data_IF_108648236356
#
_entry.id   IF_108648236356
#
_cell.length_a   1.000
_cell.length_b   1.000
_cell.length_c   1.000
_cell.angle_alpha   90.00
_cell.angle_beta   90.00
_cell.angle_gamma   90.00
#
_symmetry.space_group_name_H-M   'P 1'
#
loop_
_entity.id
_entity.type
_entity.pdbx_description
1 polymer ?
#
# COMPACT_ATOMS: atom_id res chain seq x y z
N UNK A 1 -36.90 -13.90 34.53
CA UNK A 1 -36.06 -13.11 33.30
C UNK A 1 -36.54 -14.29 32.12
N UNK A 2 -37.52 -13.60 31.14
CA UNK A 2 -38.01 -14.24 30.10
C UNK A 2 -36.82 -14.67 29.59
N UNK A 3 -37.09 -15.77 28.43
CA UNK A 3 -36.34 -16.05 27.51
C UNK A 3 -36.26 -15.24 26.22
N UNK A 4 -37.02 -14.24 26.25
CA UNK A 4 -37.21 -13.06 25.23
C UNK A 4 -36.31 -12.30 25.53
N UNK A 5 -36.16 -12.01 27.10
CA UNK A 5 -34.99 -10.75 27.22
C UNK A 5 -33.56 -11.54 27.21
N UNK A 6 -33.34 -12.67 27.48
CA UNK A 6 -31.92 -13.16 27.18
C UNK A 6 -31.72 -12.92 26.05
N UNK A 7 -32.66 -13.31 24.62
CA UNK A 7 -31.93 -13.57 23.16
C UNK A 7 -32.15 -11.85 22.83
N UNK A 8 -32.61 -10.88 23.24
CA UNK A 8 -32.51 -10.05 22.90
C UNK A 8 -31.06 -8.78 23.33
N UNK A 9 -30.50 -9.53 24.96
CA UNK A 9 -29.43 -8.83 25.25
C UNK A 9 -28.63 -9.75 24.06
N UNK A 10 -28.75 -11.25 23.65
CA UNK A 10 -27.27 -11.30 22.89
C UNK A 10 -27.24 -11.63 21.57
N UNK A 11 -28.06 -10.48 21.06
CA UNK A 11 -28.51 -10.48 20.02
C UNK A 11 -27.76 -8.65 19.93
N UNK A 12 -28.07 -7.89 21.09
CA UNK A 12 -27.18 -6.89 21.31
C UNK A 12 -25.93 -6.94 21.75
N UNK A 13 -25.32 -7.54 22.42
CA UNK A 13 -23.89 -8.51 22.06
C UNK A 13 -23.45 -8.34 21.14
N UNK A 14 -24.08 -9.16 19.96
CA UNK A 14 -23.06 -9.26 18.82
C UNK A 14 -23.11 -8.50 18.08
N UNK A 15 -24.09 -6.78 18.32
CA UNK A 15 -24.00 -6.45 17.51
C UNK A 15 -22.60 -5.34 17.66
N UNK A 16 -21.97 -5.25 18.69
CA UNK A 16 -21.18 -4.03 19.76
C UNK A 16 -19.92 -5.13 18.84
N UNK A 17 -19.21 -4.61 17.91
CA UNK A 17 -17.69 -4.93 17.53
C UNK A 17 -17.19 -5.71 16.30
N UNK A 18 -17.37 -5.34 15.04
CA UNK A 18 -17.08 -5.53 13.99
C UNK A 18 -16.40 -4.25 13.10
N UNK A 19 -15.46 -3.36 14.04
CA UNK A 19 -14.71 -2.51 13.96
C UNK A 19 -13.43 -2.96 12.70
N UNK A 20 -13.65 -2.36 11.65
CA UNK A 20 -12.55 -2.85 10.74
C UNK A 20 -11.90 -2.10 10.58
N UNK A 21 -10.28 -3.50 10.84
CA UNK A 21 -9.01 -2.01 10.85
C UNK A 21 -8.29 -2.69 9.45
N UNK A 22 -7.13 -1.89 9.74
CA UNK A 22 -6.52 -2.20 7.99
C UNK A 22 -5.52 -1.56 8.09
N UNK A 23 -4.80 -2.42 6.89
CA UNK A 23 -3.01 -2.11 6.53
C UNK A 23 -2.38 -3.08 5.78
N UNK A 24 -1.08 -3.02 5.49
CA UNK A 24 -0.60 -3.69 4.95
C UNK A 24 -0.94 -5.34 4.77
N UNK A 25 -0.62 -6.24 3.24
CA UNK A 25 -0.80 -7.38 3.30
C UNK A 25 -0.77 -8.24 4.87
N UNK A 26 0.67 -8.16 4.94
CA UNK A 26 0.93 -8.78 6.98
C UNK A 26 -0.31 -8.59 7.75
N UNK A 27 -1.09 -7.38 7.59
CA UNK A 27 -1.82 -6.70 9.45
C UNK A 27 -3.15 -7.50 8.71
N UNK A 28 -3.54 -7.90 8.09
CA UNK A 28 -4.35 -9.02 8.20
C UNK A 28 -4.59 -10.21 9.29
N UNK A 29 -3.39 -10.75 9.65
CA UNK A 29 -3.40 -11.34 10.57
C UNK A 29 -3.92 -10.11 12.41
N UNK A 30 -3.59 -9.12 12.23
CA UNK A 30 -4.27 -8.20 13.01
C UNK A 30 -5.48 -7.54 13.38
N UNK A 31 -6.39 -8.00 12.01
CA UNK A 31 -7.77 -7.96 11.14
C UNK A 31 -7.51 -6.41 11.19
N UNK A 32 -6.58 -5.90 10.18
CA UNK A 32 -6.29 -4.90 9.43
C UNK A 32 -6.45 -4.85 7.98
N UNK A 33 -7.46 -4.85 7.38
CA UNK A 33 -7.17 -5.90 6.09
C UNK A 33 -7.36 -4.64 4.74
N UNK A 34 -7.62 -3.13 5.50
CA UNK A 34 -8.04 -1.69 4.51
C UNK A 34 -6.75 -0.70 4.96
N UNK A 35 -6.58 0.33 4.13
CA UNK A 35 -5.62 1.09 4.61
C UNK A 35 -5.64 2.47 4.87
N UNK A 36 -7.26 2.96 5.06
CA UNK A 36 -7.42 4.01 5.50
C UNK A 36 -7.53 4.97 7.05
N UNK A 37 -7.74 3.81 8.01
CA UNK A 37 -7.66 4.31 9.24
C UNK A 37 -6.22 4.75 9.63
N UNK A 38 -4.86 3.95 8.92
CA UNK A 38 -3.80 3.82 9.22
C UNK A 38 -3.01 5.16 8.39
N UNK A 39 -3.66 5.51 7.27
CA UNK A 39 -2.83 6.29 6.22
C UNK A 39 -4.02 7.40 5.75
N UNK A 40 -3.62 8.62 5.78
CA UNK A 40 -4.24 9.75 4.89
C UNK A 40 -4.57 9.52 3.46
N UNK A 41 -3.47 8.20 2.79
CA UNK A 41 -4.01 8.22 1.45
C UNK A 41 -4.60 6.82 1.21
N UNK A 42 -6.01 6.83 0.98
CA UNK A 42 -6.89 5.81 0.81
C UNK A 42 -6.11 4.62 0.23
N UNK A 43 -5.13 4.77 -0.32
CA UNK A 43 -4.69 3.60 -0.83
C UNK A 43 -3.08 2.80 -0.19
N UNK A 44 -3.02 3.39 0.97
CA UNK A 44 -1.62 3.04 1.92
C UNK A 44 -0.42 4.25 1.46
N UNK A 45 0.63 3.81 1.81
CA UNK A 45 1.90 4.63 1.90
C UNK A 45 1.49 6.25 2.26
N UNK A 46 2.59 6.84 2.55
CA UNK A 46 2.31 8.44 3.15
C UNK A 46 2.54 8.02 4.36
N UNK A 47 1.70 9.94 4.70
CA UNK A 47 1.61 10.16 6.22
C UNK A 47 0.56 9.03 6.66
N UNK A 48 1.27 8.57 8.07
CA UNK A 48 -0.18 8.00 8.90
C UNK A 48 -1.02 8.83 9.53
N UNK A 49 -2.35 8.20 10.08
CA UNK A 49 -2.92 9.02 10.77
C UNK A 49 -2.67 8.78 11.98
N UNK A 50 -3.49 9.54 13.08
CA UNK A 50 -3.02 9.63 14.48
C UNK A 50 -3.16 8.12 15.08
N UNK A 51 -4.02 7.63 14.29
CA UNK A 51 -4.63 6.07 15.08
C UNK A 51 -3.42 5.23 14.41
N UNK A 52 -2.90 5.25 13.24
CA UNK A 52 -1.97 4.36 12.71
C UNK A 52 -0.54 4.59 13.34
N UNK A 53 -0.58 5.78 13.98
CA UNK A 53 0.96 5.86 14.77
C UNK A 53 0.64 5.63 15.97
N UNK A 54 -0.25 5.71 16.53
CA UNK A 54 -0.54 4.97 18.01
C UNK A 54 -0.57 3.30 17.72
N UNK A 55 -0.90 2.62 16.70
CA UNK A 55 -0.82 1.27 16.40
C UNK A 55 0.40 0.61 16.09
N UNK A 56 1.20 1.62 15.06
CA UNK A 56 2.84 1.02 15.35
C UNK A 56 3.57 1.34 16.42
N UNK A 57 3.48 2.19 17.31
CA UNK A 57 3.56 2.08 18.98
C UNK A 57 3.30 0.94 19.32
N UNK A 58 2.09 1.02 19.51
CA UNK A 58 1.33 -0.32 21.03
C UNK A 58 1.33 -1.58 19.88
N UNK A 59 1.02 -2.00 19.26
CA UNK A 59 0.98 -3.32 18.60
C UNK A 59 2.11 -4.04 17.68
N UNK A 60 2.35 -3.10 16.99
CA UNK A 60 3.05 -3.73 15.33
C UNK A 60 4.73 -3.22 16.03
N UNK A 61 5.20 -2.70 17.04
CA UNK A 61 6.51 -2.47 17.33
C UNK A 61 7.13 -3.32 18.41
N UNK A 62 8.71 -4.03 18.16
CA UNK A 62 9.17 -4.72 19.09
C UNK A 62 8.98 -4.60 20.72
N UNK A 63 8.94 -3.05 20.81
CA UNK A 63 8.64 -2.27 22.16
C UNK A 63 6.99 -1.82 22.46
N UNK A 64 6.10 -2.41 21.81
CA UNK A 64 5.41 -1.88 22.09
C UNK A 64 4.13 -2.19 23.85
N UNK A 65 3.44 -1.54 24.02
CA UNK A 65 3.11 -1.50 25.03
C UNK A 65 1.53 -2.22 25.28
N UNK A 66 1.25 -2.93 24.09
CA UNK A 66 -0.13 -3.48 24.20
C UNK A 66 -1.25 -2.91 23.33
N UNK A 67 -2.72 -2.99 23.24
CA UNK A 67 -3.60 -2.62 22.40
C UNK A 67 -3.78 -1.31 22.35
N UNK A 68 -4.38 -0.89 21.03
CA UNK A 68 -3.98 0.01 20.33
C UNK A 68 -5.67 1.03 21.21
N UNK A 69 -5.91 2.11 21.85
CA UNK A 69 -7.24 2.84 21.71
C UNK A 69 -8.21 3.03 20.74
N UNK A 70 -9.61 2.53 20.54
CA UNK A 70 -10.10 3.09 19.59
C UNK A 70 -9.86 3.98 18.79
N UNK A 71 -10.20 4.01 17.74
CA UNK A 71 -10.08 5.44 16.77
C UNK A 71 -10.25 6.75 17.43
N UNK A 72 -11.97 6.41 18.08
CA UNK A 72 -12.00 8.08 18.30
C UNK A 72 -11.13 8.47 19.94
N UNK A 73 -10.56 7.35 20.35
CA UNK A 73 -9.87 7.81 21.70
C UNK A 73 -8.44 8.24 21.57
N UNK A 74 -8.44 8.16 20.12
CA UNK A 74 -6.63 8.03 20.04
C UNK A 74 -5.94 9.68 19.92
N UNK A 75 -6.82 10.54 19.58
CA UNK A 75 -6.61 11.90 19.33
C UNK A 75 -6.14 12.15 21.34
N UNK A 76 -6.83 11.54 22.21
CA UNK A 76 -6.39 11.71 23.77
C UNK A 76 -5.11 10.74 24.14
N UNK A 77 -5.14 9.60 23.45
CA UNK A 77 -4.03 9.23 23.56
C UNK A 77 -2.45 9.44 22.75
N UNK A 78 -2.36 9.95 22.01
CA UNK A 78 -1.41 10.89 21.22
C UNK A 78 -0.79 11.73 22.43
N UNK A 79 -0.12 11.13 23.10
CA UNK A 79 -0.03 12.10 24.08
C UNK A 79 2.42 12.26 23.56
N UNK A 80 3.20 13.59 24.31
CA UNK A 80 3.97 13.87 23.49
C UNK A 80 5.32 12.70 22.65
N UNK A 81 5.08 11.56 22.90
CA UNK A 81 5.96 10.46 22.08
C UNK A 81 5.53 9.92 20.50
N UNK A 82 4.16 10.64 20.31
CA UNK A 82 3.81 10.17 18.90
C UNK A 82 3.64 11.69 18.17
N UNK A 83 4.34 12.47 18.49
CA UNK A 83 4.80 13.73 17.89
C UNK A 83 6.07 13.90 17.24
N UNK A 84 5.69 14.81 16.13
CA UNK A 84 7.25 14.75 15.08
C UNK A 84 8.71 14.89 15.86
N UNK A 85 9.35 14.04 15.17
CA UNK A 85 10.47 13.53 15.86
C UNK A 85 10.70 13.41 16.81
N UNK A 86 9.54 12.07 17.89
CA UNK A 86 10.18 11.94 18.97
C UNK A 86 9.41 12.83 19.83
N UNK A 87 8.61 13.91 20.13
CA UNK A 87 8.51 14.71 20.65
C UNK A 87 9.62 15.87 20.26
N UNK A 88 10.54 15.62 19.55
CA UNK A 88 11.63 16.85 19.90
C UNK A 88 11.52 18.20 19.10
N UNK A 89 10.37 18.29 17.97
CA UNK A 89 9.73 19.51 17.37
C UNK A 89 8.83 19.78 18.09
N UNK A 90 8.31 19.67 19.01
CA UNK A 90 6.88 20.01 19.94
C UNK A 90 5.74 19.21 19.09
N UNK A 91 4.47 19.10 19.63
CA UNK A 91 3.62 18.75 19.92
C UNK A 91 2.85 19.48 18.24
N UNK A 92 2.30 19.01 17.13
CA UNK A 92 2.08 19.34 16.09
C UNK A 92 0.75 18.60 16.54
N UNK A 93 -0.29 19.61 17.19
CA UNK A 93 -2.29 19.25 18.17
C UNK A 93 -2.32 20.09 16.91
N UNK A 94 -3.88 19.45 16.59
CA UNK A 94 -4.99 20.05 15.86
C UNK A 94 -5.29 19.21 14.41
N UNK A 95 -5.67 20.19 13.56
CA UNK A 95 -6.20 19.84 12.18
C UNK A 95 -5.01 19.98 11.24
N UNK A 96 -3.68 20.01 11.59
CA UNK A 96 -2.34 19.38 10.84
C UNK A 96 -1.86 18.79 11.43
N UNK A 97 -1.07 17.71 10.67
CA UNK A 97 -0.09 16.98 10.82
C UNK A 97 0.96 17.02 10.10
N UNK A 98 2.16 16.41 10.30
CA UNK A 98 3.16 16.74 9.65
C UNK A 98 4.34 15.26 9.94
N UNK A 99 4.64 14.75 8.91
CA UNK A 99 5.81 13.62 8.38
C UNK A 99 6.84 13.61 7.79
N UNK A 100 7.68 13.12 8.22
CA UNK A 100 8.56 12.66 6.84
C UNK A 100 8.64 11.28 6.61
N UNK A 101 9.07 10.51 5.47
CA UNK A 101 9.73 9.32 5.08
C UNK A 101 10.54 9.27 4.62
N UNK A 102 12.09 9.04 5.05
CA UNK A 102 13.33 8.80 4.65
C UNK A 102 13.68 7.17 4.23
N UNK A 103 13.99 6.47 3.61
CA UNK A 103 14.50 5.26 2.73
C UNK A 103 15.72 4.93 2.28
N UNK A 104 16.99 5.31 2.89
CA UNK A 104 18.29 4.19 2.59
C UNK A 104 17.97 3.28 2.13
N UNK A 105 18.96 2.64 1.48
CA UNK A 105 19.35 1.42 0.59
C UNK A 105 20.29 0.96 0.43
N UNK A 106 20.49 -0.04 1.07
CA UNK A 106 22.10 -1.45 0.44
C UNK A 106 21.89 -1.97 -0.42
N UNK A 107 22.07 -2.18 -2.12
CA UNK A 107 21.47 -3.27 -2.59
C UNK A 107 22.97 -3.94 -3.49
N UNK A 108 22.76 -4.97 -3.35
CA UNK A 108 23.74 -6.08 -4.09
C UNK A 108 22.79 -6.99 -4.71
N UNK A 109 23.44 -6.57 -6.48
CA UNK A 109 22.55 -7.20 -7.31
C UNK A 109 23.99 -8.30 -7.97
N UNK A 110 23.25 -9.63 -8.45
CA UNK A 110 24.28 -10.91 -8.99
C UNK A 110 23.72 -11.39 -10.11
N UNK A 111 24.54 -11.43 -11.24
CA UNK A 111 24.15 -12.11 -12.41
C UNK A 111 24.98 -13.38 -12.66
N UNK A 112 24.62 -13.87 -14.02
CA UNK A 112 25.91 -14.88 -14.06
C UNK A 112 26.50 -13.87 -15.01
N UNK A 113 27.91 -13.87 -14.71
CA UNK A 113 28.84 -13.24 -14.85
C UNK A 113 29.76 -12.29 -14.17
N UNK A 114 29.01 -11.14 -13.45
CA UNK A 114 29.28 -9.97 -12.56
C UNK A 114 28.41 -10.29 -11.24
N UNK A 115 28.99 -9.10 -10.26
CA UNK A 115 27.35 -8.66 -9.13
C UNK A 115 28.05 -7.20 -9.00
N UNK A 116 26.90 -6.22 -8.43
CA UNK A 116 27.25 -4.88 -8.15
C UNK A 116 26.99 -4.68 -6.91
N UNK A 117 27.50 -4.06 -6.28
CA UNK A 117 26.88 -2.80 -4.92
C UNK A 117 26.32 -1.34 -5.51
N UNK A 118 25.30 -1.25 -4.38
CA UNK A 118 24.78 0.41 -4.92
C UNK A 118 24.07 0.86 -3.83
N UNK A 119 24.98 2.14 -2.93
CA UNK A 119 23.79 2.36 -1.71
C UNK A 119 22.87 3.60 -2.73
N UNK A 120 21.50 3.75 -2.33
CA UNK A 120 20.38 4.02 -2.94
C UNK A 120 20.16 5.26 -1.57
N UNK A 121 19.44 6.35 -2.03
CA UNK A 121 18.12 6.91 -1.27
C UNK A 121 16.87 6.52 -2.01
N UNK A 122 15.95 5.84 -1.56
CA UNK A 122 14.90 5.53 -2.33
C UNK A 122 13.45 6.68 -2.27
N UNK A 123 13.71 7.22 -1.24
CA UNK A 123 13.01 8.51 -1.18
C UNK A 123 13.33 9.10 -0.06
N UNK A 124 12.93 10.44 0.37
CA UNK A 124 13.56 11.43 1.42
C UNK A 124 12.45 12.64 1.09
N UNK A 125 11.05 12.44 2.09
CA UNK A 125 9.83 13.30 1.23
C UNK A 125 9.26 13.61 2.69
N UNK A 126 9.08 15.22 2.62
CA UNK A 126 8.40 15.80 3.68
C UNK A 126 6.72 15.40 3.41
N UNK A 127 5.97 15.38 4.18
CA UNK A 127 4.59 15.26 4.26
C UNK A 127 3.72 15.73 5.22
N UNK A 128 2.21 16.23 4.60
CA UNK A 128 1.69 17.06 5.67
C UNK A 128 -0.02 16.32 4.99
N UNK A 129 -0.54 16.65 6.32
CA UNK A 129 -2.13 16.61 6.26
C UNK A 129 -3.00 17.68 6.91
N UNK A 130 -4.12 18.67 6.79
CA UNK A 130 -4.70 19.25 7.58
C UNK A 130 -6.90 18.86 6.94
N UNK A 131 -6.81 18.72 8.60
CA UNK A 131 -8.12 17.73 8.23
C UNK A 131 -8.86 19.06 9.15
N UNK A 132 -10.55 19.14 8.11
CA UNK A 132 -11.54 19.89 9.22
C UNK A 132 -12.94 19.51 8.98
N UNK A 133 -13.63 19.34 9.48
CA UNK A 133 -15.00 18.60 9.22
C UNK A 133 -15.56 18.20 7.84
N UNK A 134 -14.94 16.75 8.12
CA UNK A 134 -14.59 15.98 6.60
C UNK A 134 -13.35 16.35 5.32
N UNK A 135 -12.98 17.25 5.19
CA UNK A 135 -12.38 17.71 4.78
C UNK A 135 -10.85 17.40 4.74
N UNK A 136 -10.16 17.00 4.11
CA UNK A 136 -8.59 16.77 4.33
C UNK A 136 -8.01 17.13 2.69
N UNK A 137 -7.09 18.33 3.00
CA UNK A 137 -5.46 18.46 2.20
C UNK A 137 -4.88 17.51 2.33
N UNK A 138 -4.08 16.86 1.40
CA UNK A 138 -3.07 16.49 2.08
C UNK A 138 -1.56 16.80 0.87
N UNK A 139 -0.38 17.18 1.03
CA UNK A 139 0.81 17.14 -0.02
C UNK A 139 2.04 16.35 0.57
N UNK A 140 3.01 15.68 -0.28
CA UNK A 140 4.14 15.37 0.10
C UNK A 140 5.44 16.10 -1.14
N UNK A 141 6.02 16.15 -0.62
CA UNK A 141 7.06 16.50 -1.21
C UNK A 141 8.54 16.37 -0.73
N UNK A 142 9.14 15.72 -1.63
CA UNK A 142 10.80 15.36 -1.44
C UNK A 142 11.62 15.17 -2.67
N UNK A 143 12.11 14.23 -2.59
CA UNK A 143 13.63 13.50 -3.25
C UNK A 143 13.17 12.40 -3.88
N UNK A 144 13.09 12.61 -5.34
CA UNK A 144 12.51 11.28 -6.08
C UNK A 144 14.63 10.87 -6.99
N UNK A 145 14.60 9.18 -6.67
CA UNK A 145 15.65 8.96 -7.06
C UNK A 145 15.60 8.34 -8.79
N UNK A 146 15.61 9.70 -9.17
CA UNK A 146 15.86 9.29 -10.81
C UNK A 146 17.47 9.51 -11.21
N UNK A 147 18.00 8.41 -12.01
CA UNK A 147 18.89 8.14 -12.23
C UNK A 147 19.79 9.88 -12.95
N UNK A 148 20.65 10.09 -11.87
CA UNK A 148 21.59 11.35 -12.20
C UNK A 148 20.97 12.35 -11.86
N UNK A 149 20.11 12.75 -11.74
CA UNK A 149 19.50 14.06 -10.63
C UNK A 149 18.84 14.18 -9.32
N UNK A 150 19.07 15.13 -8.36
CA UNK A 150 18.71 15.10 -7.52
C UNK A 150 17.05 15.97 -7.73
N UNK A 151 16.07 15.41 -8.38
CA UNK A 151 14.78 16.54 -8.07
C UNK A 151 14.27 16.54 -6.75
N UNK A 152 13.75 17.78 -6.71
CA UNK A 152 12.81 17.50 -5.70
C UNK A 152 11.46 17.49 -6.55
N UNK A 153 10.59 16.83 -5.84
CA UNK A 153 9.34 16.42 -6.43
C UNK A 153 8.21 16.37 -5.57
N UNK A 154 7.14 15.55 -6.14
CA UNK A 154 5.53 14.89 -5.39
C UNK A 154 5.14 14.59 -6.07
N UNK A 155 4.93 13.19 -5.03
CA UNK A 155 4.42 11.47 -5.45
C UNK A 155 2.80 12.15 -5.37
N UNK A 156 2.08 12.74 -4.18
CA UNK A 156 0.79 12.84 -4.02
C UNK A 156 0.67 14.28 -3.55
N UNK A 157 -0.80 14.87 -4.16
CA UNK A 157 -0.95 16.56 -3.62
C UNK A 157 -2.63 16.45 -3.83
N UNK A 158 -3.55 16.42 -2.91
CA UNK A 158 -4.85 16.34 -3.08
C UNK A 158 -5.71 16.81 -1.85
N UNK A 159 -7.35 17.15 -2.58
CA UNK A 159 -8.63 17.40 -1.97
C UNK A 159 -9.37 16.31 -1.74
N UNK A 160 -9.73 15.84 -0.47
CA UNK A 160 -11.07 14.96 -0.08
C UNK A 160 -11.41 15.31 0.73
N UNK A 161 -13.04 14.86 0.27
CA UNK A 161 -14.44 14.91 1.40
C UNK A 161 -14.56 13.62 1.33
N UNK A 162 -14.64 13.38 2.88
CA UNK A 162 -15.77 12.14 3.50
C UNK A 162 -16.76 12.67 4.00
N UNK A 163 -18.06 11.80 3.86
CA UNK A 163 -19.39 12.16 4.40
C UNK A 163 -19.42 10.96 5.65
N UNK A 164 -20.23 11.39 6.70
CA UNK A 164 -20.49 10.14 7.49
C UNK A 164 -21.43 9.13 7.02
N UNK A 165 -21.90 9.29 6.34
CA UNK A 165 -21.96 7.97 5.43
C UNK A 165 -21.24 6.90 4.67
N UNK A 166 -19.93 7.42 4.60
CA UNK A 166 -18.87 6.89 4.44
C UNK A 166 -18.66 7.09 2.36
N UNK A 167 -19.00 7.74 1.96
CA UNK A 167 -19.28 8.60 0.59
C UNK A 167 -17.79 9.64 0.65
N UNK A 168 -17.01 9.33 -0.26
CA UNK A 168 -16.09 10.20 -0.19
C UNK A 168 -15.64 10.70 -1.97
N UNK A 169 -15.09 11.72 -2.14
CA UNK A 169 -14.28 12.34 -3.48
C UNK A 169 -13.20 12.63 -2.89
N UNK A 170 -12.08 12.29 -3.66
CA UNK A 170 -10.64 12.41 -3.82
C UNK A 170 -10.31 13.51 -5.45
N UNK A 171 -9.46 14.63 -5.35
CA UNK A 171 -8.81 15.30 -6.94
C UNK A 171 -7.56 15.94 -6.39
N UNK A 172 -7.18 15.54 -7.42
CA UNK A 172 -5.73 16.01 -7.38
C UNK A 172 -4.65 14.39 -8.10
N UNK A 173 -3.13 14.52 -7.65
CA UNK A 173 -2.24 13.61 -8.03
C UNK A 173 -2.52 12.50 -6.91
N UNK A 174 -2.73 11.46 -7.32
CA UNK A 174 -2.66 10.30 -6.46
C UNK A 174 -2.29 9.04 -7.06
N UNK A 175 -2.24 7.95 -6.78
CA UNK A 175 -1.57 6.71 -7.25
C UNK A 175 -3.10 6.08 -7.38
N UNK A 176 -3.49 5.62 -8.45
CA UNK A 176 -5.09 5.14 -8.13
C UNK A 176 -4.92 3.63 -8.08
N UNK A 177 -6.47 3.48 -6.95
CA UNK A 177 -7.03 2.25 -6.56
C UNK A 177 -6.94 0.98 -7.54
N UNK A 178 -6.14 -0.21 -7.03
CA UNK A 178 -6.24 -1.13 -7.70
C UNK A 178 -5.55 -2.26 -6.83
N UNK A 179 -5.77 -3.55 -6.89
CA UNK A 179 -5.48 -4.79 -6.68
C UNK A 179 -5.37 -4.82 -4.90
N UNK A 180 -4.17 -5.47 -4.46
CA UNK A 180 -3.63 -5.46 -3.04
C UNK A 180 -2.46 -4.84 -3.62
N UNK A 181 -2.30 -3.27 -2.36
CA UNK A 181 -1.20 -2.99 -2.47
C UNK A 181 0.28 -3.49 -1.54
N UNK A 182 0.91 -4.46 -2.31
CA UNK A 182 2.21 -5.41 -1.44
C UNK A 182 3.02 -4.12 -1.42
N UNK A 183 3.68 -3.78 -0.28
CA UNK A 183 4.87 -2.97 0.24
C UNK A 183 5.64 -3.28 -0.77
N UNK A 184 6.51 -4.29 -1.21
CA UNK A 184 7.06 -4.37 -2.22
C UNK A 184 6.92 -3.36 -3.68
N UNK A 185 7.24 -2.60 -3.85
CA UNK A 185 6.95 -1.83 -5.18
C UNK A 185 6.87 -2.33 -6.42
N UNK A 186 8.45 -3.35 -6.38
CA UNK A 186 8.79 -4.33 -7.93
C UNK A 186 7.93 -5.03 -7.88
N UNK A 187 7.17 -6.06 -7.00
CA UNK A 187 6.33 -6.66 -7.58
C UNK A 187 5.57 -6.65 -8.75
N UNK A 188 4.97 -7.56 -9.12
CA UNK A 188 4.83 -7.86 -10.64
C UNK A 188 3.33 -7.47 -10.47
N UNK A 189 2.69 -7.53 -10.02
CA UNK A 189 1.19 -7.07 -9.57
C UNK A 189 1.54 -5.61 -9.37
N UNK A 190 2.68 -4.59 -9.40
CA UNK A 190 2.81 -3.51 -9.41
C UNK A 190 2.97 -2.89 -10.38
N UNK A 191 4.06 -2.87 -10.86
CA UNK A 191 5.21 -1.82 -11.74
C UNK A 191 4.79 -2.63 -13.46
N UNK A 192 4.58 -3.59 -13.46
CA UNK A 192 3.98 -4.31 -14.73
C UNK A 192 2.37 -3.71 -14.72
N UNK A 193 1.76 -3.60 -14.14
CA UNK A 193 0.57 -2.69 -14.22
C UNK A 193 0.32 -1.37 -14.06
N UNK A 194 1.51 -0.67 -13.99
CA UNK A 194 1.25 0.64 -13.71
C UNK A 194 0.84 1.29 -12.31
N UNK A 195 0.86 0.25 -11.79
CA UNK A 195 0.84 1.04 -10.00
C UNK A 195 2.09 1.39 -9.17
N UNK A 196 3.32 1.18 -10.35
CA UNK A 196 4.53 1.57 -8.99
C UNK A 196 4.34 3.19 -8.44
N UNK A 197 5.42 3.53 -7.90
CA UNK A 197 5.49 4.27 -6.62
C UNK A 197 5.48 6.07 -7.75
N UNK A 198 5.49 5.94 -9.21
CA UNK A 198 5.74 6.81 -10.27
C UNK A 198 4.31 6.92 -10.82
N UNK A 199 3.52 6.17 -10.43
CA UNK A 199 2.52 6.08 -11.56
C UNK A 199 0.82 6.88 -11.08
N UNK A 200 1.40 7.91 -10.81
CA UNK A 200 0.29 8.63 -9.44
C UNK A 200 -0.24 9.30 -11.19
N UNK A 201 -1.85 9.39 -11.22
CA UNK A 201 -2.92 10.23 -11.98
C UNK A 201 -3.54 11.75 -12.05
N UNK A 202 -3.20 12.65 -12.75
CA UNK A 202 -4.33 13.21 -12.03
C UNK A 202 -5.96 13.02 -12.20
N UNK A 203 -6.78 12.89 -11.06
CA UNK A 203 -7.80 12.40 -11.46
C UNK A 203 -8.99 13.02 -10.40
N UNK A 204 -10.34 12.16 -10.38
CA UNK A 204 -11.22 12.56 -9.32
C UNK A 204 -10.99 11.25 -9.24
N UNK A 205 -11.17 10.92 -7.80
CA UNK A 205 -11.96 9.46 -7.20
C UNK A 205 -13.10 9.25 -6.28
N UNK A 206 -14.12 8.38 -6.82
CA UNK A 206 -14.84 8.56 -5.99
C UNK A 206 -14.66 7.27 -5.04
N UNK A 207 -15.09 7.08 -3.64
CA UNK A 207 -15.09 6.31 -3.30
C UNK A 207 -16.49 5.79 -2.00
N UNK A 208 -17.07 4.60 -1.30
CA UNK A 208 -17.65 4.13 -0.39
C UNK A 208 -17.28 3.32 0.27
N UNK A 209 -17.17 3.52 1.38
CA UNK A 209 -16.74 2.79 2.31
C UNK A 209 -18.12 2.67 3.64
N UNK A 210 -18.04 0.85 3.93
CA UNK A 210 -19.19 0.88 4.75
C UNK A 210 -18.20 -0.22 6.06
N UNK A 211 -18.82 -0.68 6.70
CA UNK A 211 -18.01 -1.58 7.81
C UNK A 211 -17.65 -2.53 7.06
N UNK A 212 -18.04 -3.30 5.75
CA UNK A 212 -17.92 -4.45 5.16
C UNK A 212 -17.11 -4.40 3.78
N UNK A 213 -17.32 -3.59 3.29
CA UNK A 213 -17.27 -2.95 1.66
C UNK A 213 -16.47 -1.66 1.24
N UNK A 214 -15.76 -2.00 0.64
CA UNK A 214 -14.50 -0.50 -0.16
C UNK A 214 -14.94 -0.80 -1.58
N UNK A 215 -15.34 0.38 -1.89
CA UNK A 215 -15.57 0.80 -3.63
C UNK A 215 -14.94 1.69 -3.47
N UNK A 216 -14.18 1.91 -4.77
CA UNK A 216 -13.05 3.46 -5.29
C UNK A 216 -13.28 3.21 -6.63
N UNK A 217 -13.63 4.69 -7.32
CA UNK A 217 -13.73 4.12 -8.70
C UNK A 217 -12.63 5.43 -9.43
N UNK A 218 -11.70 5.17 -10.08
CA UNK A 218 -10.91 6.95 -10.32
C UNK A 218 -11.46 6.77 -11.63
N UNK A 219 -10.95 8.36 -12.01
CA UNK A 219 -10.51 8.83 -13.79
C UNK A 219 -9.96 9.76 -13.70
N UNK A 220 -8.96 9.81 -14.71
CA UNK A 220 -8.54 10.86 -15.30
C UNK A 220 -7.45 10.90 -16.60
N UNK A 221 -7.03 12.00 -17.05
CA UNK A 221 -6.58 12.28 -18.61
C UNK A 221 -5.09 11.70 -18.37
N UNK A 222 -4.99 11.05 -17.07
CA UNK A 222 -3.51 10.20 -17.21
C UNK A 222 -2.82 10.08 -16.42
N UNK A 223 -1.89 9.88 -16.41
CA UNK A 223 -0.33 9.95 -15.60
C UNK A 223 0.32 11.45 -15.88
N UNK A 224 0.56 11.82 -14.72
CA UNK A 224 0.93 12.82 -14.38
C UNK A 224 2.79 13.50 -14.29
N UNK A 225 3.75 13.14 -15.06
CA UNK A 225 5.24 13.47 -14.14
C UNK A 225 5.23 14.81 -13.29
N UNK A 226 6.07 14.61 -12.22
CA UNK A 226 5.91 15.70 -11.74
C UNK A 226 5.46 16.77 -11.64
N UNK A 227 5.21 17.54 -11.03
CA UNK A 227 4.92 19.31 -11.21
C UNK A 227 6.03 19.89 -11.91
N UNK A 228 5.60 20.30 -13.36
CA UNK A 228 6.50 21.11 -14.14
C UNK A 228 7.20 19.96 -14.85
N UNK A 229 6.96 18.72 -15.04
CA UNK A 229 7.78 18.01 -16.25
C UNK A 229 6.21 17.06 -16.79
N UNK A 230 5.74 17.84 -17.63
CA UNK A 230 4.69 16.88 -18.39
C UNK A 230 5.12 16.28 -19.97
N UNK A 231 5.69 14.95 -19.62
CA UNK A 231 6.63 13.96 -20.50
C UNK A 231 5.35 13.46 -21.77
N UNK A 232 4.11 14.60 -22.30
CA UNK A 232 3.25 14.39 -23.05
C UNK A 232 2.59 13.03 -23.31
N UNK A 233 3.27 11.86 -22.11
CA UNK A 233 2.37 10.71 -22.08
C UNK A 233 0.81 10.76 -21.23
N UNK A 234 -0.08 11.63 -21.85
CA UNK A 234 -1.19 11.65 -21.02
C UNK A 234 -2.06 10.95 -21.73
N UNK A 235 -2.51 9.87 -20.93
CA UNK A 235 -3.11 8.34 -21.23
C UNK A 235 -4.16 8.24 -20.80
N UNK A 236 -5.59 8.73 -21.13
CA UNK A 236 -7.24 8.59 -20.11
C UNK A 236 -6.57 7.10 -19.04
N UNK A 237 -6.94 7.40 -17.79
CA UNK A 237 -6.47 5.99 -16.95
C UNK A 237 -8.34 6.47 -16.09
N UNK A 238 -8.89 5.23 -16.33
CA UNK A 238 -9.90 4.33 -15.11
C UNK A 238 -9.54 3.37 -14.50
N UNK A 239 -10.30 3.29 -13.19
CA UNK A 239 -9.64 2.11 -12.07
C UNK A 239 -11.07 1.93 -11.43
N UNK A 240 -10.94 0.65 -11.18
CA UNK A 240 -12.20 0.55 -10.37
C UNK A 240 -11.78 -0.66 -9.23
N UNK A 241 -11.78 -0.81 -8.05
CA UNK A 241 -11.33 -1.78 -6.93
C UNK A 241 -12.90 -1.75 -6.21
N UNK A 242 -13.01 -3.02 -5.55
CA UNK A 242 -13.91 -3.41 -5.03
C UNK A 242 -13.32 -4.34 -3.69
N UNK A 243 -13.59 -3.77 -2.98
CA UNK A 243 -13.09 -4.88 -1.66
C UNK A 243 -14.32 -5.54 -0.39
N UNK A 244 -14.54 -6.42 0.24
CA UNK A 244 -15.52 -6.58 1.11
C UNK A 244 -14.77 -7.49 2.21
N UNK A 245 -14.77 -7.66 3.20
CA UNK A 245 -14.25 -7.85 3.98
C UNK A 245 -15.48 -8.70 4.82
N UNK A 246 -14.85 -10.43 4.53
CA UNK A 246 -16.01 -11.63 5.47
C UNK A 246 -15.54 -11.78 6.94
N UNK A 247 -15.68 -10.96 7.81
CA UNK A 247 -15.15 -11.05 9.08
C UNK A 247 -13.47 -10.58 9.18
N UNK A 248 -13.39 -10.95 10.37
CA UNK A 248 -11.77 -10.24 10.23
C UNK A 248 -10.93 -10.82 10.00
N UNK A 249 -11.07 -12.10 9.30
CA UNK A 249 -9.78 -12.94 8.33
C UNK A 249 -9.69 -13.23 7.38
N UNK A 250 -10.53 -12.43 6.47
CA UNK A 250 -10.72 -12.86 5.27
C UNK A 250 -11.12 -11.90 4.45
N UNK A 251 -10.56 -11.65 3.55
CA UNK A 251 -10.81 -10.29 2.45
C UNK A 251 -10.78 -10.65 0.95
N UNK A 252 -11.72 -9.88 0.21
CA UNK A 252 -11.86 -10.18 -1.03
C UNK A 252 -11.68 -8.84 -1.95
N UNK A 253 -10.75 -8.81 -2.95
CA UNK A 253 -10.71 -7.71 -3.71
C UNK A 253 -11.14 -8.28 -5.47
N UNK A 254 -11.45 -7.09 -5.63
CA UNK A 254 -11.84 -7.32 -6.88
C UNK A 254 -11.41 -6.08 -8.04
N UNK A 255 -10.73 -5.86 -9.01
CA UNK A 255 -10.04 -5.01 -9.87
C UNK A 255 -10.22 -4.74 -11.34
N UNK A 256 -9.95 -3.18 -11.58
CA UNK A 256 -10.42 -3.14 -13.25
C UNK A 256 -9.68 -1.88 -13.77
N UNK A 257 -8.63 -1.85 -14.31
CA UNK A 257 -7.87 -0.59 -15.69
C UNK A 257 -8.58 -0.86 -16.39
N UNK A 258 -8.75 0.78 -17.35
CA UNK A 258 -8.69 0.81 -18.82
C UNK A 258 -7.72 2.16 -18.63
N UNK A 259 -6.73 1.58 -19.72
CA UNK A 259 -5.81 3.05 -19.88
C UNK A 259 -5.62 3.21 -21.34
N UNK A 260 -5.67 4.40 -21.95
CA UNK A 260 -6.03 4.50 -23.86
C UNK A 260 -5.00 6.18 -23.69
N UNK A 261 -3.90 5.43 -24.47
CA UNK A 261 -2.39 5.98 -24.91
C UNK A 261 -2.60 7.09 -25.98
N UNK A 262 -1.69 7.64 -24.99
CA UNK A 262 -1.44 9.18 -26.03
C UNK A 262 -0.61 8.15 -27.43
N UNK A 263 -0.11 8.77 -28.58
CA UNK A 263 0.64 8.84 -29.37
C UNK A 263 1.61 7.57 -29.30
N UNK A 264 2.66 7.13 -28.34
CA UNK A 264 3.65 6.30 -27.67
C UNK A 264 3.22 5.58 -27.06
N UNK A 265 1.61 5.28 -26.53
CA UNK A 265 1.53 4.35 -25.29
C UNK A 265 0.36 3.82 -26.03
N UNK A 266 0.31 2.37 -26.03
CA UNK A 266 -0.84 1.47 -26.47
C UNK A 266 -1.92 1.66 -25.81
N UNK A 267 -3.16 1.64 -26.05
CA UNK A 267 -4.17 1.25 -25.12
C UNK A 267 -4.40 -0.10 -24.42
N UNK A 268 -4.27 0.01 -23.13
CA UNK A 268 -4.01 -1.32 -22.03
C UNK A 268 -5.19 -1.73 -21.28
N UNK A 269 -5.48 -2.56 -20.51
CA UNK A 269 -6.72 -2.96 -19.74
C UNK A 269 -6.29 -3.95 -18.57
N UNK A 270 -6.79 -3.94 -17.36
CA UNK A 270 -6.41 -4.84 -16.83
C UNK A 270 -7.73 -5.24 -15.84
N UNK A 271 -7.57 -6.86 -15.36
CA UNK A 271 -8.78 -7.13 -14.26
C UNK A 271 -8.35 -8.26 -13.59
N UNK A 272 -8.15 -8.20 -12.02
CA UNK A 272 -7.69 -9.01 -11.24
C UNK A 272 -8.79 -9.14 -10.31
N UNK A 273 -8.25 -10.26 -9.09
CA UNK A 273 -8.88 -10.70 -8.39
C UNK A 273 -8.08 -10.66 -7.05
N UNK A 274 -7.79 -10.74 -6.03
CA UNK A 274 -7.13 -11.17 -4.96
C UNK A 274 -8.17 -11.64 -3.62
N UNK A 275 -7.32 -12.89 -2.71
CA UNK A 275 -7.95 -13.19 -1.83
C UNK A 275 -6.63 -13.09 -0.46
N UNK A 276 -7.57 -12.62 0.45
CA UNK A 276 -6.77 -12.49 1.48
C UNK A 276 -7.36 -13.54 2.84
N UNK A 277 -6.29 -14.08 3.49
CA UNK A 277 -7.47 -15.07 4.91
C UNK A 277 -5.71 -15.26 5.82
N UNK A 278 -6.33 -15.40 6.81
CA UNK A 278 -5.80 -15.56 8.18
C UNK A 278 -5.85 -17.48 8.45
N UNK A 279 -4.89 -18.42 7.98
CA UNK A 279 -5.28 -19.20 8.71
C UNK A 279 -5.10 -19.73 10.01
N UNK A 280 -4.14 -18.99 10.75
CA UNK A 280 -3.70 -19.28 11.69
C UNK A 280 -3.73 -17.73 12.80
N UNK A 281 -3.71 -17.50 13.98
CA UNK A 281 -2.96 -16.15 14.46
C UNK A 281 -1.77 -15.91 13.71
N UNK A 282 -1.33 -14.46 13.61
CA UNK A 282 0.23 -14.12 13.24
C UNK A 282 0.24 -14.71 11.59
N UNK A 283 -0.28 -15.17 11.10
CA UNK A 283 -0.22 -15.87 9.87
C UNK A 283 -1.12 -15.04 8.51
N UNK A 284 -0.86 -14.18 7.74
CA UNK A 284 -1.19 -13.99 6.48
C UNK A 284 -1.43 -14.39 5.77
N UNK A 285 -1.81 -14.78 4.34
CA UNK A 285 -1.94 -15.13 3.13
C UNK A 285 -3.16 -14.23 2.36
N UNK A 286 -1.72 -13.61 1.50
CA UNK A 286 -2.77 -12.63 0.27
C UNK A 286 -2.51 -13.64 -1.31
N UNK A 287 -3.25 -13.87 -1.97
CA UNK A 287 -2.95 -14.12 -3.29
C UNK A 287 -3.83 -13.38 -4.35
N UNK A 288 -3.24 -12.73 -5.54
CA UNK A 288 -3.99 -11.91 -6.59
C UNK A 288 -3.54 -12.54 -7.76
N UNK A 289 -4.45 -12.41 -8.67
CA UNK A 289 -4.14 -13.27 -9.68
C UNK A 289 -4.65 -12.16 -10.63
N UNK A 290 -3.94 -11.40 -11.96
CA UNK A 290 -4.47 -10.39 -13.08
C UNK A 290 -4.31 -10.66 -14.39
N UNK A 291 -5.24 -10.33 -15.16
CA UNK A 291 -4.90 -10.95 -16.72
C UNK A 291 -4.71 -9.19 -17.33
N UNK A 292 -3.23 -9.13 -17.56
CA UNK A 292 -3.53 -7.88 -18.70
C UNK A 292 -3.34 -7.80 -20.00
N UNK A 293 -4.48 -7.19 -20.74
CA UNK A 293 -3.71 -6.40 -22.19
C UNK A 293 -3.72 -5.72 -22.78
N UNK A 294 -3.02 -5.27 -23.68
CA UNK A 294 -2.15 -4.18 -24.38
C UNK A 294 -2.63 -4.84 -25.73
N UNK A 295 -2.95 -3.49 -26.77
CA UNK A 295 -3.24 -3.41 -27.76
C UNK A 295 -1.62 -3.46 -28.55
N UNK A 296 -1.96 -4.27 -29.68
CA UNK A 296 -0.86 -5.05 -30.53
C UNK A 296 0.08 -5.70 -29.64
N UNK A 297 -0.06 -6.04 -28.52
CA UNK A 297 0.29 -7.34 -27.99
C UNK A 297 -0.14 -8.93 -28.75
N UNK A 298 0.71 -9.90 -28.85
CA UNK A 298 0.33 -11.00 -29.51
C UNK A 298 -0.67 -11.62 -28.24
N UNK A 299 -1.23 -10.92 -27.63
CA UNK A 299 -2.42 -11.47 -26.64
C UNK A 299 -2.29 -10.87 -24.89
N UNK A 300 -2.83 -11.84 -24.22
CA UNK A 300 -2.88 -11.62 -22.65
C UNK A 300 -1.59 -12.13 -21.89
N UNK A 301 -0.79 -10.74 -20.96
CA UNK A 301 -0.04 -11.46 -20.05
C UNK A 301 -1.06 -12.23 -18.71
N UNK A 302 -0.46 -12.92 -18.20
CA UNK A 302 -1.36 -13.19 -16.57
C UNK A 302 0.26 -12.81 -15.52
N UNK A 303 -0.51 -12.35 -14.67
CA UNK A 303 0.17 -12.25 -13.38
C UNK A 303 -0.52 -13.07 -11.91
N UNK A 304 0.35 -13.59 -11.27
CA UNK A 304 0.05 -14.13 -10.06
C UNK A 304 1.02 -13.78 -9.09
N UNK A 305 0.87 -13.09 -8.20
CA UNK A 305 1.84 -12.37 -6.76
C UNK A 305 0.77 -13.48 -5.85
N UNK A 306 1.83 -14.08 -4.87
CA UNK A 306 1.16 -14.80 -3.25
C UNK A 306 2.04 -13.79 -2.36
N UNK A 307 1.79 -13.71 -1.25
CA UNK A 307 2.41 -13.27 -0.02
C UNK A 307 1.83 -14.01 1.12
N UNK A 308 2.68 -15.02 1.62
CA UNK A 308 2.63 -15.11 2.97
C UNK A 308 3.42 -14.80 4.21
N UNK A 309 2.90 -13.70 4.91
CA UNK A 309 3.54 -13.41 6.21
C UNK A 309 3.27 -13.65 7.44
N UNK A 310 4.54 -14.37 8.20
CA UNK A 310 4.78 -14.70 9.29
C UNK A 310 5.33 -13.59 10.46
N UNK A 311 4.04 -13.52 11.29
CA UNK A 311 5.01 -12.43 12.97
C UNK A 311 5.39 -13.51 13.66
N UNK A 312 6.74 -13.38 13.51
CA UNK A 312 7.30 -14.41 14.62
C UNK A 312 7.37 -13.97 15.50
N UNK A 313 7.82 -12.99 16.58
CA UNK A 313 7.30 -12.22 17.55
C UNK A 313 7.22 -10.90 17.33
N UNK A 314 6.35 -10.27 18.24
CA UNK A 314 5.67 -8.93 17.90
C UNK A 314 7.16 -7.92 17.23
N UNK A 315 6.35 -7.30 16.59
CA UNK A 315 7.22 -6.14 15.43
C UNK A 315 8.43 -7.25 14.19
N UNK A 316 8.37 -8.68 14.60
CA UNK A 316 9.17 -8.79 13.57
C UNK A 316 8.54 -9.91 12.87
N UNK A 317 8.14 -9.63 11.42
CA UNK A 317 8.02 -10.59 10.25
C UNK A 317 8.79 -10.76 9.58
N UNK A 318 8.26 -12.03 8.90
CA UNK A 318 9.08 -12.77 8.01
C UNK A 318 8.07 -13.42 6.56
N UNK A 319 8.26 -12.73 5.80
CA UNK A 319 7.40 -12.93 4.22
C UNK A 319 8.06 -13.77 3.45
N UNK A 320 7.56 -14.55 2.85
CA UNK A 320 7.48 -15.36 1.45
C UNK A 320 6.99 -15.06 0.60
N UNK A 321 7.05 -14.47 -0.66
CA UNK A 321 6.07 -14.03 -2.13
C UNK A 321 7.15 -14.91 -3.20
N UNK A 322 6.03 -15.80 -3.61
CA UNK A 322 6.18 -16.26 -4.99
C UNK A 322 5.48 -15.41 -5.96
N UNK A 323 6.04 -15.06 -6.87
CA UNK A 323 5.34 -14.37 -8.32
C UNK A 323 5.80 -14.97 -9.39
N UNK A 324 4.66 -14.38 -10.40
CA UNK A 324 4.62 -15.10 -12.01
C UNK A 324 4.27 -14.33 -12.35
N UNK A 325 4.71 -13.68 -13.82
CA UNK A 325 4.35 -13.31 -14.92
C UNK A 325 5.05 -14.04 -16.33
N UNK A 326 3.88 -14.21 -17.32
CA UNK A 326 3.79 -14.63 -18.65
C UNK A 326 4.20 -13.40 -19.59
N UNK A 327 4.42 -14.23 -20.49
CA UNK A 327 4.71 -12.85 -21.63
C UNK A 327 3.43 -13.33 -22.10
N UNK A 328 3.17 -12.56 -22.70
CA UNK A 328 1.75 -11.58 -23.87
C UNK A 328 1.56 -12.82 -24.72
N UNK A 329 0.22 -13.73 -24.45
CA UNK A 329 0.69 -14.63 -25.58
C UNK A 329 1.30 -15.91 -25.17
N UNK A 330 1.96 -16.07 -24.59
CA UNK A 330 3.02 -17.06 -23.98
C UNK A 330 3.25 -17.55 -22.77
N UNK A 331 2.49 -18.67 -22.67
CA UNK A 331 2.52 -18.89 -21.28
C UNK A 331 3.64 -19.73 -20.34
N UNK A 332 4.29 -20.02 -21.43
CA UNK A 332 5.96 -20.71 -21.37
C UNK A 332 6.65 -19.65 -20.98
N UNK A 333 6.95 -18.45 -21.29
CA UNK A 333 7.51 -17.37 -21.65
C UNK A 333 7.25 -16.60 -20.06
N UNK A 334 8.06 -15.36 -19.93
CA UNK A 334 8.20 -14.80 -18.81
C UNK A 334 8.63 -14.74 -17.81
N UNK A 335 8.61 -14.55 -16.41
CA UNK A 335 9.49 -14.05 -15.47
C UNK A 335 8.71 -15.03 -14.48
N UNK A 336 9.59 -16.04 -13.43
CA UNK A 336 9.03 -16.25 -12.03
C UNK A 336 10.09 -15.44 -10.98
N UNK A 337 9.36 -15.09 -9.72
CA UNK A 337 10.04 -14.35 -9.00
C UNK A 337 9.66 -15.65 -7.21
N UNK A 338 11.11 -15.46 -6.37
CA UNK A 338 10.58 -15.38 -4.83
C UNK A 338 11.73 -14.69 -4.27
N UNK A 339 10.49 -14.15 -3.15
CA UNK A 339 10.98 -13.13 -2.46
C UNK A 339 10.96 -13.76 -1.47
N UNK A 340 12.10 -13.97 -0.38
CA UNK A 340 12.09 -13.39 1.00
C UNK A 340 12.46 -12.52 1.96
N UNK A 341 11.46 -12.07 2.77
CA UNK A 341 11.81 -10.66 3.56
C UNK A 341 11.82 -10.98 5.03
N UNK A 342 12.94 -10.34 5.79
CA UNK A 342 12.20 -9.96 7.04
C UNK A 342 12.15 -8.42 7.30
N UNK A 343 11.17 -7.88 8.01
CA UNK A 343 10.64 -7.05 8.18
C UNK A 343 10.77 -6.27 9.77
N UNK A 344 11.43 -6.01 10.73
CA UNK A 344 11.76 -5.37 12.07
C UNK A 344 11.22 -3.97 12.29
N UNK A 345 10.47 -3.73 13.23
CA UNK A 345 9.99 -2.61 13.70
C UNK A 345 9.74 -2.44 15.13
N UNK A 346 11.57 -2.01 15.66
CA UNK A 346 11.74 -2.10 16.79
C UNK A 346 11.30 -1.32 17.19
N UNK A 347 11.13 -0.12 16.99
CA UNK A 347 10.15 0.79 17.55
C UNK A 347 9.04 1.83 16.64
N UNK A 348 8.33 2.39 16.92
CA UNK A 348 7.61 3.18 16.60
C UNK A 348 8.17 3.92 15.63
N UNK A 349 8.03 4.29 14.34
CA UNK A 349 8.42 5.29 13.32
C UNK A 349 9.83 4.56 12.35
N UNK A 350 10.27 3.33 12.88
CA UNK A 350 11.33 3.05 12.50
C UNK A 350 11.05 1.52 12.04
N UNK A 351 11.65 1.09 10.78
CA UNK A 351 11.65 -0.34 9.95
C UNK A 351 13.04 -0.78 9.61
N UNK A 352 13.07 -1.78 9.56
CA UNK A 352 14.51 -2.42 9.32
C UNK A 352 14.18 -3.49 7.95
N UNK A 353 13.81 -3.36 6.67
CA UNK A 353 13.48 -4.69 5.86
C UNK A 353 14.98 -5.12 5.44
N UNK A 354 14.58 -6.46 5.32
CA UNK A 354 16.08 -7.43 4.60
C UNK A 354 14.94 -8.01 4.16
N UNK A 355 15.59 -7.94 2.26
CA UNK A 355 14.80 -8.78 1.80
C UNK A 355 15.79 -9.35 0.54
N UNK A 356 15.60 -10.72 -0.13
CA UNK A 356 16.68 -11.01 -0.96
C UNK A 356 15.43 -11.69 -2.13
N UNK A 357 15.81 -11.18 -3.10
CA UNK A 357 15.30 -11.48 -4.78
C UNK A 357 15.64 -12.45 -5.55
N UNK A 358 14.76 -13.80 -5.89
CA UNK A 358 15.30 -14.45 -6.67
C UNK A 358 14.44 -14.28 -8.24
N UNK A 359 15.00 -13.51 -9.21
CA UNK A 359 14.55 -13.67 -10.36
C UNK A 359 15.06 -14.61 -10.94
N UNK A 360 14.23 -15.14 -12.04
CA UNK A 360 14.53 -15.94 -13.28
C UNK A 360 13.58 -15.83 -14.41
N UNK A 361 14.57 -15.65 -15.64
CA UNK A 361 13.48 -15.40 -16.63
C UNK A 361 13.53 -17.01 -17.43
N UNK A 362 12.35 -17.51 -17.81
CA UNK A 362 11.62 -18.40 -18.05
C UNK A 362 11.95 -19.12 -19.37
N UNK A 363 12.53 -18.07 -20.29
CA UNK A 363 13.10 -18.31 -21.99
C UNK A 363 14.55 -18.79 -21.83
N UNK A 364 15.29 -17.71 -21.10
CA UNK A 364 16.96 -17.76 -21.24
C UNK A 364 16.99 -18.78 -19.93
N UNK A 365 16.32 -18.87 -18.86
CA UNK A 365 16.67 -19.48 -18.08
C UNK A 365 17.69 -18.90 -17.00
N UNK A 366 17.99 -17.30 -17.33
CA UNK A 366 19.00 -16.58 -16.06
C UNK A 366 18.60 -16.30 -15.22
N UNK A 367 19.17 -16.53 -13.92
CA UNK A 367 18.81 -16.22 -12.67
C UNK A 367 19.74 -14.82 -12.29
N UNK A 368 18.79 -13.93 -11.59
CA UNK A 368 18.99 -12.83 -11.14
C UNK A 368 19.08 -12.99 -9.53
N UNK A 369 19.74 -12.31 -8.62
CA UNK A 369 20.20 -12.18 -7.26
C UNK A 369 19.84 -11.21 -7.08
N UNK A 370 18.99 -10.47 -6.16
CA UNK A 370 18.95 -9.18 -5.17
C UNK A 370 19.04 -9.26 -3.72
N UNK A 371 20.36 -8.96 -2.82
CA UNK A 371 19.83 -8.39 -1.80
C UNK A 371 20.01 -7.05 -1.51
N UNK A 372 19.07 -6.73 -0.51
CA UNK A 372 18.55 -5.39 0.06
C UNK A 372 18.15 -5.09 1.32
N UNK A 373 18.86 -4.78 1.64
CA UNK A 373 18.66 -4.07 3.30
C UNK A 373 18.27 -2.52 3.32
N UNK A 374 17.11 -2.15 3.82
CA UNK A 374 16.48 -0.55 3.68
C UNK A 374 16.42 -0.41 5.14
N UNK A 375 17.02 0.81 5.73
CA UNK A 375 16.51 1.17 7.09
C UNK A 375 15.15 2.65 6.45
N UNK A 376 13.95 2.36 7.15
CA UNK A 376 13.11 2.89 6.73
C UNK A 376 12.71 4.13 8.36
N UNK A 377 12.78 5.70 8.00
CA UNK A 377 12.02 6.44 8.73
C UNK A 377 10.88 7.03 8.83
N UNK A 378 9.84 6.55 8.89
CA UNK A 378 8.30 7.49 8.65
C UNK A 378 7.68 8.20 9.80
N UNK A 379 7.01 8.97 9.85
CA UNK A 379 6.65 9.81 10.75
C UNK A 379 4.93 9.95 10.69
#
# INVERSE_FOLDING_TARGET
>A
MNRTSVALLTIGCLALGARAAQAEPMFLSKQYARCTPCHYSPNGGGLLTLYGRSLSRRELSTTGEGPTPPAAQADEAATGEETFLWGTLGKVRGRLQLGVDVRPAHLHFSLPGGSADQNIFMNADLLAAYQTKGWTVYGEVGREPKAGSWTIDSYEYWLAHQTAGGFGIRVGRFLPAYGVRFADHTAFNRSPLGFDIYDQVYGIELSRTTDRDLLQVSVGPGRADSIGHDDGRRAFTTTGRYQVDRGPRTSIVLSGLFRDGSMIETRNGAGGAAFGFVPVPRVSVWTEGDALFRDGAAGTAYIVVNETSVEAVRGVWLKFSPQLRTAPGNASGGSVRAVFEADVLPRTHLNLDLSYYLDRDRVSALVAKTFLFQFHVYL
#
